data_IF_163828082863
#
_entry.id   IF_163828082863
#
_cell.length_a   1.000
_cell.length_b   1.000
_cell.length_c   1.000
_cell.angle_alpha   90.00
_cell.angle_beta   90.00
_cell.angle_gamma   90.00
#
_symmetry.space_group_name_H-M   'P 1'
#
loop_
_entity.id
_entity.type
_entity.pdbx_description
1 polymer ?
#
# COMPACT_ATOMS: atom_id res chain seq x y z
N UNK A 1 -7.51 14.86 7.64
CA UNK A 1 -7.48 14.47 9.03
C UNK A 1 -8.67 12.88 8.82
N UNK A 2 -8.30 12.22 10.09
CA UNK A 2 -9.33 10.86 10.50
C UNK A 2 -10.69 10.98 10.35
N UNK A 3 -11.44 10.84 9.93
CA UNK A 3 -12.86 10.86 10.43
C UNK A 3 -13.30 9.68 11.23
N UNK A 4 -13.11 10.35 12.99
CA UNK A 4 -13.78 9.12 13.64
C UNK A 4 -14.90 9.06 14.02
N UNK A 5 -15.67 9.92 13.46
CA UNK A 5 -17.09 9.51 13.52
C UNK A 5 -17.31 8.27 12.44
N UNK A 6 -17.21 8.54 11.34
CA UNK A 6 -17.21 7.02 10.43
C UNK A 6 -16.17 5.63 10.73
N UNK A 7 -15.03 6.13 11.19
CA UNK A 7 -14.27 5.16 11.80
C UNK A 7 -15.01 4.40 13.29
N UNK A 8 -15.41 5.11 14.04
CA UNK A 8 -16.00 4.26 15.26
C UNK A 8 -17.31 3.54 14.76
N UNK A 9 -18.12 4.75 13.93
CA UNK A 9 -19.33 4.35 13.52
C UNK A 9 -19.86 2.78 12.44
N UNK A 10 -18.91 3.25 11.14
CA UNK A 10 -19.03 2.48 9.89
C UNK A 10 -17.98 1.98 10.08
N UNK A 11 -16.73 1.21 10.61
CA UNK A 11 -15.81 0.71 10.75
C UNK A 11 -15.52 -0.46 11.67
N UNK A 12 -15.88 0.06 12.82
CA UNK A 12 -15.81 -0.39 13.68
C UNK A 12 -17.18 -1.31 14.25
N UNK A 13 -18.21 -0.82 13.74
CA UNK A 13 -19.79 -1.27 14.05
C UNK A 13 -20.22 -1.34 15.42
N UNK A 14 -19.28 -0.89 16.61
CA UNK A 14 -20.09 -0.15 17.78
C UNK A 14 -21.18 -0.02 17.72
N UNK A 15 -22.02 -0.45 18.90
CA UNK A 15 -23.33 0.43 18.91
C UNK A 15 -23.25 1.63 19.75
N UNK A 16 -23.47 2.45 19.06
CA UNK A 16 -23.57 3.82 19.92
C UNK A 16 -24.78 4.26 19.86
N UNK A 17 -25.47 5.00 21.39
CA UNK A 17 -26.74 4.85 22.17
C UNK A 17 -26.90 5.96 22.13
N UNK A 18 -25.67 7.40 22.35
CA UNK A 18 -26.18 8.82 22.10
C UNK A 18 -25.21 9.60 21.53
N UNK A 19 -25.08 10.56 21.27
CA UNK A 19 -24.49 11.56 19.86
C UNK A 19 -24.50 13.45 20.90
N UNK A 20 -24.07 13.73 21.10
CA UNK A 20 -23.80 15.42 21.24
C UNK A 20 -22.94 16.18 20.32
N UNK A 21 -22.55 16.98 20.24
CA UNK A 21 -21.69 17.37 19.33
C UNK A 21 -20.31 17.11 19.54
N UNK A 22 -19.97 16.93 20.69
CA UNK A 22 -18.37 16.86 21.03
C UNK A 22 -18.05 15.27 21.26
N UNK A 23 -19.19 14.43 21.92
CA UNK A 23 -18.91 13.10 21.80
C UNK A 23 -19.97 12.08 21.71
N UNK A 24 -19.59 10.94 21.23
CA UNK A 24 -20.20 9.58 21.07
C UNK A 24 -20.35 8.66 22.47
N UNK A 25 -21.47 7.95 22.68
CA UNK A 25 -20.77 6.84 23.71
C UNK A 25 -21.63 5.90 23.14
N UNK A 26 -21.31 4.34 23.54
CA UNK A 26 -21.91 3.27 23.27
C UNK A 26 -21.51 2.62 24.32
N UNK A 27 -21.91 1.28 23.80
CA UNK A 27 -21.65 -0.24 24.39
C UNK A 27 -19.89 -0.37 24.47
N UNK A 28 -19.13 -0.62 25.29
CA UNK A 28 -17.94 -1.14 24.85
C UNK A 28 -17.26 -2.12 24.53
N UNK A 29 -16.57 -2.44 23.09
CA UNK A 29 -16.83 -3.81 22.44
C UNK A 29 -15.89 -4.82 23.52
N UNK A 30 -15.16 -4.58 24.56
CA UNK A 30 -13.96 -4.75 25.11
C UNK A 30 -14.49 -6.03 26.61
N UNK A 31 -15.73 -5.78 26.66
CA UNK A 31 -16.66 -6.32 28.01
C UNK A 31 -18.09 -6.49 27.13
N UNK A 32 -18.24 -7.49 28.13
CA UNK A 32 -20.07 -7.31 28.14
C UNK A 32 -19.99 -6.40 28.87
N UNK A 33 -21.12 -5.53 28.05
CA UNK A 33 -21.54 -4.01 28.45
C UNK A 33 -23.03 -3.42 27.79
N UNK A 34 -23.92 -3.49 29.21
CA UNK A 34 -25.50 -3.47 29.08
C UNK A 34 -25.72 -2.04 29.15
N UNK A 35 -24.76 -0.90 29.54
CA UNK A 35 -24.83 0.49 30.50
C UNK A 35 -24.26 1.70 29.48
N UNK A 36 -23.97 1.40 28.56
CA UNK A 36 -22.94 2.41 27.05
C UNK A 36 -22.13 2.74 28.03
N UNK A 37 -21.00 1.97 28.33
CA UNK A 37 -19.32 2.86 29.28
C UNK A 37 -18.88 3.61 28.16
N UNK A 38 -18.88 3.14 26.98
CA UNK A 38 -18.16 3.49 26.36
C UNK A 38 -18.29 5.29 25.70
N UNK A 39 -16.99 5.90 25.74
CA UNK A 39 -17.43 7.32 25.61
C UNK A 39 -16.23 7.31 24.65
N UNK A 40 -16.61 8.43 23.57
CA UNK A 40 -15.48 8.76 22.39
C UNK A 40 -15.76 10.01 22.22
N UNK A 41 -14.44 10.93 22.20
CA UNK A 41 -14.45 12.13 21.59
C UNK A 41 -14.35 12.52 20.09
N UNK A 42 -15.35 13.37 19.67
CA UNK A 42 -15.16 12.96 18.07
C UNK A 42 -13.89 14.35 17.19
N UNK A 43 -13.74 14.91 18.16
CA UNK A 43 -12.73 15.47 17.89
C UNK A 43 -11.32 14.95 17.69
N UNK A 44 -10.91 14.90 18.69
CA UNK A 44 -9.42 14.05 19.35
C UNK A 44 -9.60 12.56 18.58
N UNK A 45 -10.83 11.72 18.92
CA UNK A 45 -10.62 10.40 18.60
C UNK A 45 -10.23 9.46 19.37
N UNK A 46 -10.09 10.31 20.66
CA UNK A 46 -10.02 9.56 22.28
C UNK A 46 -10.84 8.55 22.59
N UNK A 47 -10.72 7.50 22.98
CA UNK A 47 -11.84 6.78 23.72
C UNK A 47 -11.95 6.73 25.93
N UNK A 48 -12.47 6.27 26.21
CA UNK A 48 -12.68 5.62 27.04
C UNK A 48 -13.84 5.32 27.78
N UNK A 49 -13.73 3.71 28.26
CA UNK A 49 -14.61 2.87 28.62
C UNK A 49 -14.37 3.33 30.28
N UNK A 50 -15.88 3.63 30.71
CA UNK A 50 -15.98 4.22 31.64
C UNK A 50 -16.91 3.04 33.02
N UNK A 51 -16.74 1.59 32.24
CA UNK A 51 -17.16 0.39 33.15
C UNK A 51 -16.10 -0.43 33.79
N UNK A 52 -16.52 -2.05 33.24
CA UNK A 52 -15.68 -2.66 34.45
C UNK A 52 -14.11 -2.51 33.67
N UNK A 53 -14.05 -2.61 32.38
CA UNK A 53 -12.18 -2.58 31.72
C UNK A 53 -12.05 -1.10 31.81
N UNK A 54 -12.37 -0.51 32.18
CA UNK A 54 -11.76 1.08 32.20
C UNK A 54 -10.76 1.71 31.46
N UNK A 55 -10.55 1.15 30.56
CA UNK A 55 -9.49 1.30 29.75
C UNK A 55 -9.80 2.42 28.53
N UNK A 56 -8.86 2.81 28.13
CA UNK A 56 -8.56 3.96 27.07
C UNK A 56 -7.62 4.68 26.35
N UNK A 57 -7.79 5.46 25.50
CA UNK A 57 -6.36 5.33 24.27
C UNK A 57 -6.88 6.27 22.91
N UNK A 58 -6.11 6.16 22.57
CA UNK A 58 -6.52 6.79 20.95
C UNK A 58 -6.86 5.63 20.03
N UNK A 59 -7.19 6.19 18.54
CA UNK A 59 -8.10 5.56 18.19
C UNK A 59 -7.18 4.33 17.20
N UNK A 60 -6.36 4.58 17.05
CA UNK A 60 -5.31 3.57 16.82
C UNK A 60 -4.78 2.28 17.82
N UNK A 61 -5.03 2.40 19.31
CA UNK A 61 -4.77 1.63 20.39
C UNK A 61 -6.28 1.00 20.21
N UNK A 62 -7.34 1.87 19.87
CA UNK A 62 -8.68 1.05 20.16
C UNK A 62 -8.96 -0.14 18.85
N UNK A 63 -8.17 0.23 17.71
CA UNK A 63 -8.00 -0.15 16.17
C UNK A 63 -7.41 -1.52 16.85
N UNK A 64 -6.04 -1.41 17.35
CA UNK A 64 -5.39 -2.69 17.73
C UNK A 64 -5.66 -3.39 18.24
N UNK A 65 -6.65 -2.91 19.59
CA UNK A 65 -7.01 -3.92 20.69
C UNK A 65 -8.26 -4.58 19.90
N UNK A 66 -9.46 -3.90 19.17
CA UNK A 66 -10.41 -4.40 18.50
C UNK A 66 -10.03 -5.82 17.84
N UNK A 67 -9.32 -6.10 17.12
CA UNK A 67 -8.74 -6.45 15.92
C UNK A 67 -7.45 -7.74 16.48
N UNK A 68 -7.56 -7.76 18.14
CA UNK A 68 -7.06 -8.82 18.63
C UNK A 68 -5.68 -9.07 17.83
N UNK A 69 -4.74 -8.65 17.02
CA UNK A 69 -3.89 -8.78 16.82
C UNK A 69 -2.80 -8.43 17.28
N UNK A 70 -1.88 -9.68 17.72
CA UNK A 70 -0.90 -9.40 19.07
C UNK A 70 0.71 -8.71 18.47
N UNK A 71 0.88 -7.68 18.69
CA UNK A 71 1.95 -7.14 18.25
C UNK A 71 1.58 -5.81 16.94
N UNK A 72 0.36 -5.92 16.98
CA UNK A 72 -0.35 -4.29 15.98
C UNK A 72 0.33 -3.04 16.37
N UNK A 73 1.32 -2.78 15.61
CA UNK A 73 2.16 -1.67 15.75
C UNK A 73 1.14 0.09 15.51
N UNK A 74 1.14 0.82 16.19
CA UNK A 74 0.38 1.54 16.03
C UNK A 74 0.38 2.92 14.37
N UNK A 75 1.76 2.38 14.05
CA UNK A 75 1.67 2.06 12.36
C UNK A 75 1.02 1.36 11.48
N UNK A 76 0.95 -0.05 12.01
CA UNK A 76 -0.01 -0.61 11.31
C UNK A 76 -1.50 -0.52 11.52
N UNK A 77 -1.75 -0.25 12.90
CA UNK A 77 -3.04 -0.09 12.87
C UNK A 77 -3.71 1.18 11.99
N UNK A 78 -2.73 2.17 12.18
CA UNK A 78 -2.97 3.56 11.03
C UNK A 78 -3.38 3.10 9.80
N UNK A 79 -2.31 2.52 9.58
CA UNK A 79 -2.80 1.86 7.79
C UNK A 79 -3.51 1.26 7.80
N UNK A 80 -3.87 0.28 8.60
CA UNK A 80 -5.61 -0.63 8.20
C UNK A 80 -6.86 0.23 8.68
N UNK A 81 -6.65 1.45 9.22
CA UNK A 81 -7.84 2.14 9.19
C UNK A 81 -7.65 3.35 7.79
N UNK A 82 -6.76 3.48 7.39
CA UNK A 82 -6.08 4.34 6.11
C UNK A 82 -6.65 3.71 5.46
N UNK A 83 -6.66 2.48 4.99
CA UNK A 83 -7.20 1.15 3.91
C UNK A 83 -8.47 1.47 3.97
N UNK A 84 -9.17 1.16 5.04
CA UNK A 84 -10.65 0.76 5.82
C UNK A 84 -11.42 2.34 5.08
N UNK A 85 -10.99 3.10 5.39
CA UNK A 85 -11.61 4.53 5.48
C UNK A 85 -11.01 4.79 3.43
N UNK A 86 -10.15 4.33 3.20
CA UNK A 86 -10.42 4.01 1.53
C UNK A 86 -8.99 6.08 1.11
N UNK A 87 -8.31 6.31 2.88
CA UNK A 87 -7.43 7.20 2.36
C UNK A 87 -5.93 6.73 2.11
N UNK A 88 -5.53 5.32 2.46
CA UNK A 88 -4.65 4.18 1.82
C UNK A 88 -5.21 3.56 0.70
N UNK A 89 -4.74 4.23 -0.82
CA UNK A 89 -5.78 2.96 -1.84
C UNK A 89 -4.53 1.79 -2.48
N UNK A 90 -5.69 0.58 -2.46
CA UNK A 90 -4.58 -0.59 -2.73
C UNK A 90 -5.36 -1.38 -3.35
N UNK A 91 -5.16 -2.12 -4.34
CA UNK A 91 -5.58 -3.13 -5.43
C UNK A 91 -5.76 -4.75 -4.83
N UNK A 92 -6.90 -5.34 -5.20
CA UNK A 92 -6.91 -6.52 -4.90
C UNK A 92 -5.86 -7.56 -5.48
N UNK A 93 -4.83 -8.22 -4.78
CA UNK A 93 -3.74 -9.25 -5.05
C UNK A 93 -4.17 -10.07 -6.25
N UNK A 94 -5.68 -10.42 -5.89
CA UNK A 94 -6.43 -11.31 -7.41
C UNK A 94 -6.16 -10.88 -8.68
N UNK A 95 -5.95 -10.04 -8.94
CA UNK A 95 -5.62 -9.36 -9.95
C UNK A 95 -4.61 -9.68 -10.98
N UNK A 96 -3.34 -10.44 -10.21
CA UNK A 96 -1.99 -10.96 -10.37
C UNK A 96 -2.10 -12.14 -11.17
N UNK A 97 -2.69 -12.82 -10.77
CA UNK A 97 -2.51 -14.06 -11.69
C UNK A 97 -3.34 -14.02 -12.85
N UNK A 98 -4.52 -13.46 -13.05
CA UNK A 98 -4.89 -13.53 -14.26
C UNK A 98 -4.29 -12.53 -15.27
N UNK A 99 -3.36 -11.89 -14.89
CA UNK A 99 -2.69 -10.74 -15.45
C UNK A 99 -1.16 -11.67 -16.18
N UNK A 100 -0.34 -12.73 -15.31
CA UNK A 100 0.22 -13.35 -15.54
C UNK A 100 -0.02 -13.98 -16.59
N UNK A 101 -1.13 -14.91 -16.44
CA UNK A 101 -1.61 -15.97 -17.96
C UNK A 101 -1.72 -15.31 -18.66
N UNK A 102 -2.52 -14.12 -18.93
CA UNK A 102 -2.46 -13.20 -20.08
C UNK A 102 -0.91 -12.55 -20.49
N UNK A 103 -0.36 -12.87 -20.21
CA UNK A 103 0.93 -12.25 -20.52
C UNK A 103 1.75 -13.84 -21.05
N UNK A 104 1.86 -14.67 -20.23
CA UNK A 104 1.82 -15.85 -20.59
C UNK A 104 1.73 -16.16 -21.97
N UNK A 105 0.33 -16.28 -22.46
CA UNK A 105 -0.59 -16.14 -23.20
C UNK A 105 -0.42 -15.24 -24.44
N UNK A 106 0.06 -14.20 -24.33
CA UNK A 106 0.46 -13.18 -25.18
C UNK A 106 1.95 -13.09 -25.53
N UNK A 107 2.58 -13.97 -27.00
CA UNK A 107 3.77 -14.29 -27.24
C UNK A 107 4.47 -13.09 -27.94
N UNK A 108 3.53 -11.76 -28.13
CA UNK A 108 4.10 -10.79 -28.67
C UNK A 108 5.09 -10.00 -27.63
N UNK A 109 4.13 -9.85 -26.45
CA UNK A 109 4.71 -9.01 -25.30
C UNK A 109 5.78 -9.91 -24.77
N UNK A 110 5.82 -11.51 -24.36
CA UNK A 110 6.77 -12.07 -24.26
C UNK A 110 8.39 -12.11 -25.09
N UNK A 111 7.47 -11.78 -26.41
CA UNK A 111 9.00 -11.65 -27.43
C UNK A 111 9.80 -10.15 -27.37
N UNK A 112 8.79 -9.16 -26.99
CA UNK A 112 8.82 -8.01 -26.22
C UNK A 112 9.79 -7.56 -24.88
N UNK A 113 9.10 -8.36 -23.87
CA UNK A 113 10.38 -9.02 -23.07
C UNK A 113 11.55 -9.34 -22.99
N UNK A 114 11.79 -10.57 -23.93
CA UNK A 114 12.51 -11.13 -23.43
C UNK A 114 13.85 -11.18 -24.81
N UNK A 115 12.96 -10.59 -25.89
CA UNK A 115 14.21 -10.36 -27.26
C UNK A 115 14.25 -8.79 -27.31
N UNK A 116 13.58 -7.82 -27.04
CA UNK A 116 13.89 -6.65 -27.42
C UNK A 116 14.41 -5.74 -26.06
N UNK A 117 13.84 -6.71 -24.58
CA UNK A 117 14.04 -5.85 -23.68
C UNK A 117 15.24 -6.49 -22.75
N UNK A 118 15.86 -7.77 -22.94
CA UNK A 118 16.26 -8.87 -22.72
C UNK A 118 15.67 -9.26 -21.00
N UNK A 119 15.11 -9.43 -20.61
CA UNK A 119 13.70 -9.59 -19.36
C UNK A 119 13.59 -10.94 -19.74
N UNK A 120 14.35 -11.68 -18.75
CA UNK A 120 14.60 -13.47 -19.10
C UNK A 120 13.04 -13.40 -18.10
N UNK A 121 12.51 -14.93 -18.37
CA UNK A 121 11.39 -15.90 -17.53
C UNK A 121 11.37 -15.46 -15.83
N UNK A 122 12.68 -15.46 -15.23
CA UNK A 122 12.57 -15.83 -13.95
C UNK A 122 12.48 -14.32 -13.41
N UNK A 123 12.98 -13.30 -14.04
CA UNK A 123 12.48 -11.83 -13.75
C UNK A 123 11.11 -11.78 -14.12
N UNK A 124 10.31 -12.32 -15.29
CA UNK A 124 8.52 -11.99 -15.21
C UNK A 124 7.96 -12.81 -13.84
N UNK A 125 8.68 -13.49 -13.70
CA UNK A 125 8.05 -14.58 -12.30
C UNK A 125 8.37 -13.55 -11.21
N UNK A 126 9.59 -13.62 -11.02
CA UNK A 126 9.97 -12.79 -9.69
C UNK A 126 9.15 -11.71 -9.51
N UNK A 127 8.91 -10.36 -10.63
CA UNK A 127 8.92 -9.43 -10.21
C UNK A 127 6.93 -9.53 -10.98
N UNK A 128 6.32 -10.76 -10.91
CA UNK A 128 5.35 -11.11 -11.41
C UNK A 128 4.72 -10.18 -12.49
N UNK A 129 5.15 -9.67 -13.20
CA UNK A 129 4.85 -9.54 -14.28
C UNK A 129 3.58 -10.03 -15.31
N UNK A 130 2.37 -8.91 -15.72
CA UNK A 130 1.40 -9.61 -16.27
C UNK A 130 1.02 -8.60 -17.50
N UNK A 131 -0.09 -8.86 -17.81
CA UNK A 131 -0.65 -7.57 -19.05
C UNK A 131 -2.07 -8.11 -18.98
N UNK A 132 -2.80 -6.76 -20.10
CA UNK A 132 -4.11 -6.70 -20.52
C UNK A 132 -3.81 -7.08 -22.05
N UNK A 133 -4.84 -6.60 -22.10
CA UNK A 133 -5.35 -6.64 -23.99
C UNK A 133 -3.98 -5.64 -24.47
N UNK A 134 -3.50 -4.75 -23.96
CA UNK A 134 -2.64 -3.59 -24.56
C UNK A 134 -1.62 -2.97 -24.26
N UNK A 135 -1.64 -3.49 -22.75
CA UNK A 135 -0.21 -3.30 -22.02
C UNK A 135 0.42 -4.32 -20.93
N UNK A 136 1.57 -4.35 -20.92
CA UNK A 136 2.57 -5.26 -20.03
C UNK A 136 1.84 -4.38 -18.56
N UNK A 137 1.92 -5.06 -17.68
CA UNK A 137 1.79 -4.52 -15.76
C UNK A 137 3.03 -4.84 -15.03
N UNK A 138 3.10 -4.37 -14.32
CA UNK A 138 4.56 -4.04 -13.87
C UNK A 138 3.57 -3.87 -12.27
N UNK A 139 3.64 -4.76 -11.44
CA UNK A 139 2.88 -4.37 -9.59
C UNK A 139 3.55 -3.60 -9.02
N UNK A 140 3.41 -2.72 -8.28
CA UNK A 140 3.80 -1.73 -7.18
C UNK A 140 3.22 -2.48 -6.29
N UNK A 141 4.42 -3.47 -5.23
CA UNK A 141 4.16 -3.56 -3.75
C UNK A 141 4.79 -2.38 -2.99
N UNK A 142 3.49 -2.04 -1.67
CA UNK A 142 4.79 -1.14 -0.77
C UNK A 142 5.23 -2.21 0.48
N UNK A 143 6.15 -1.90 1.82
CA UNK A 143 6.91 -2.77 2.79
C UNK A 143 5.65 -3.80 3.10
N UNK A 144 4.53 -3.40 3.18
CA UNK A 144 3.60 -4.62 3.63
C UNK A 144 3.37 -5.61 2.84
N UNK A 145 3.83 -5.68 1.41
CA UNK A 145 3.60 -6.61 0.61
C UNK A 145 2.35 -5.91 -0.23
N UNK A 146 1.22 -4.78 0.12
CA UNK A 146 0.19 -4.69 -0.37
C UNK A 146 0.03 -4.06 -2.09
N UNK A 147 -0.08 -4.37 -2.49
CA UNK A 147 -0.65 -4.30 -4.25
C UNK A 147 -1.09 -2.69 -4.24
N UNK A 148 -0.45 -1.67 -4.46
CA UNK A 148 -0.80 -0.47 -4.32
C UNK A 148 -1.09 0.22 -5.77
N UNK A 149 -0.07 -0.11 -6.44
CA UNK A 149 -0.63 0.22 -8.21
C UNK A 149 0.00 -1.16 -9.02
N UNK A 150 -0.58 -0.83 -10.45
CA UNK A 150 -0.33 -1.27 -11.25
C UNK A 150 0.49 -0.68 -12.49
N UNK A 151 1.26 -0.66 -12.65
CA UNK A 151 2.26 1.06 -13.96
C UNK A 151 1.94 -0.68 -15.23
N UNK A 152 1.22 -0.09 -15.98
CA UNK A 152 0.72 -0.40 -17.39
C UNK A 152 1.76 0.02 -18.86
N UNK A 153 2.51 -0.54 -19.09
CA UNK A 153 3.82 -0.13 -19.87
C UNK A 153 2.91 -0.55 -21.28
N UNK A 154 2.71 0.09 -22.57
CA UNK A 154 2.80 0.05 -23.88
C UNK A 154 3.62 0.24 -24.62
N UNK A 155 3.98 -1.10 -25.53
CA UNK A 155 5.23 -1.20 -26.25
C UNK A 155 5.60 -0.51 -27.47
N UNK A 156 6.43 0.25 -27.66
CA UNK A 156 6.75 0.91 -28.81
C UNK A 156 6.11 2.36 -28.61
N UNK A 157 5.03 2.47 -27.92
CA UNK A 157 4.33 3.27 -27.78
C UNK A 157 5.59 4.54 -28.11
N UNK A 158 5.00 5.87 -29.05
CA UNK A 158 5.23 7.03 -28.25
C UNK A 158 5.15 8.48 -27.74
N UNK A 159 3.98 8.67 -27.27
CA UNK A 159 3.55 9.08 -26.45
C UNK A 159 2.78 8.32 -24.98
N UNK A 160 2.20 8.54 -24.04
CA UNK A 160 1.91 8.12 -22.87
C UNK A 160 2.23 6.34 -22.62
N UNK A 161 3.67 6.39 -22.77
CA UNK A 161 4.68 4.90 -22.32
C UNK A 161 3.75 3.98 -21.37
N UNK A 162 4.16 4.64 -20.19
CA UNK A 162 3.12 4.18 -18.91
C UNK A 162 2.18 5.16 -18.06
N UNK A 163 1.34 3.95 -17.77
CA UNK A 163 -0.03 4.72 -16.78
C UNK A 163 -0.30 3.58 -15.84
N UNK A 164 -0.76 4.06 -14.97
CA UNK A 164 -1.14 3.92 -13.72
C UNK A 164 -2.59 2.85 -14.12
N UNK A 165 -2.82 1.97 -12.40
CA UNK A 165 -3.75 1.33 -13.33
C UNK A 165 -4.73 1.51 -13.59
N UNK A 166 -5.49 2.71 -12.71
CA UNK A 166 -6.33 3.93 -12.65
C UNK A 166 -6.42 5.00 -12.56
N UNK A 167 -7.24 5.77 -12.14
CA UNK A 167 -7.05 6.80 -11.84
C UNK A 167 -6.79 7.10 -10.23
N UNK A 168 -6.08 8.11 -10.15
CA UNK A 168 -6.15 8.55 -7.88
C UNK A 168 -5.08 6.99 -7.48
N UNK A 169 -4.42 6.22 -8.63
CA UNK A 169 -3.28 5.58 -8.22
C UNK A 169 -1.85 5.85 -8.13
N UNK A 170 -1.72 7.29 -9.12
CA UNK A 170 -0.47 7.71 -9.63
C UNK A 170 0.47 8.52 -8.66
N UNK A 171 0.31 8.25 -7.48
CA UNK A 171 1.54 8.58 -6.61
C UNK A 171 2.58 7.94 -6.72
N UNK A 172 3.31 8.87 -6.49
CA UNK A 172 5.13 8.75 -6.71
C UNK A 172 4.86 7.60 -5.69
N UNK A 173 5.90 5.93 -5.94
CA UNK A 173 6.58 5.00 -5.16
C UNK A 173 7.68 4.79 -5.53
N UNK A 174 8.12 3.52 -4.39
CA UNK A 174 9.66 3.27 -4.81
C UNK A 174 9.45 1.55 -5.36
N UNK A 175 9.75 1.17 -5.94
CA UNK A 175 9.86 0.12 -6.72
C UNK A 175 11.55 -0.54 -7.11
N UNK A 176 11.62 -2.11 -6.85
CA UNK A 176 11.07 -2.61 -5.60
C UNK A 176 11.22 -1.87 -4.56
N UNK A 177 10.51 -1.87 -3.58
CA UNK A 177 10.53 -1.05 -2.16
C UNK A 177 11.40 -2.30 -1.32
N UNK A 178 10.95 -3.53 -1.70
CA UNK A 178 11.98 -4.27 -0.81
C UNK A 178 13.63 -4.53 -0.65
N UNK A 179 13.95 -3.83 -1.88
CA UNK A 179 15.59 -3.53 -2.20
C UNK A 179 16.09 -2.39 -0.69
N UNK A 180 15.06 -1.66 -0.42
CA UNK A 180 15.45 -1.07 0.96
C UNK A 180 16.38 -1.52 1.83
N UNK A 181 15.79 -3.21 2.00
CA UNK A 181 16.91 -4.12 3.00
C UNK A 181 18.43 -3.93 2.46
N UNK A 182 18.88 -3.96 1.67
CA UNK A 182 20.11 -3.87 0.99
C UNK A 182 20.84 -1.85 1.03
N UNK A 183 22.03 -1.92 1.79
CA UNK A 183 22.93 -1.32 2.15
C UNK A 183 23.16 -0.40 0.84
N UNK A 184 23.81 -0.95 -0.04
CA UNK A 184 24.54 -0.12 -1.57
C UNK A 184 22.91 -0.58 -2.40
N UNK A 185 22.61 0.48 -3.02
CA UNK A 185 21.41 0.34 -4.00
C UNK A 185 21.69 1.09 -4.89
N UNK A 186 21.35 0.72 -6.16
CA UNK A 186 21.45 1.62 -7.65
C UNK A 186 19.94 2.26 -7.59
N UNK A 187 19.68 3.30 -7.57
CA UNK A 187 18.72 3.90 -8.64
C UNK A 187 18.80 4.51 -10.05
N UNK A 188 17.46 4.08 -10.63
CA UNK A 188 17.49 3.91 -11.81
C UNK A 188 16.75 4.70 -12.34
N UNK A 189 16.35 5.58 -13.62
CA UNK A 189 15.18 6.10 -13.86
C UNK A 189 13.84 5.60 -14.19
N UNK A 190 13.50 4.38 -14.41
CA UNK A 190 12.50 3.70 -14.60
C UNK A 190 12.45 2.21 -14.21
N UNK A 191 10.66 1.76 -14.35
CA UNK A 191 10.96 0.59 -13.94
C UNK A 191 11.44 -0.31 -14.61
N UNK A 192 11.56 -0.28 -16.45
CA UNK A 192 12.10 -1.38 -17.34
C UNK A 192 13.60 -1.43 -16.88
N UNK A 193 14.23 -0.12 -16.63
CA UNK A 193 15.55 0.06 -16.09
C UNK A 193 16.30 -1.53 -14.90
N UNK A 194 15.12 -0.64 -13.49
CA UNK A 194 14.98 -1.28 -12.87
C UNK A 194 14.93 -2.99 -12.63
N UNK A 195 13.88 -3.21 -13.66
CA UNK A 195 14.33 -4.66 -13.61
C UNK A 195 15.14 -5.36 -14.27
N UNK A 196 16.06 -5.16 -15.65
CA UNK A 196 16.83 -5.13 -16.14
C UNK A 196 18.30 -5.35 -14.77
N UNK A 197 18.21 -4.50 -14.00
CA UNK A 197 19.26 -4.10 -13.19
C UNK A 197 18.94 -5.29 -11.96
N UNK A 198 18.12 -5.32 -11.69
CA UNK A 198 17.66 -6.66 -10.85
C UNK A 198 18.38 -7.81 -11.02
N UNK A 199 18.01 -8.05 -12.09
CA UNK A 199 18.47 -9.28 -12.97
C UNK A 199 19.57 -9.41 -13.40
N UNK A 200 20.29 -8.45 -13.44
CA UNK A 200 22.21 -8.85 -13.25
C UNK A 200 22.41 -8.40 -11.97
N UNK A 201 21.49 -8.68 -10.67
CA UNK A 201 22.52 -8.57 -9.11
C UNK A 201 22.71 -7.55 -8.73
N UNK A 202 22.12 -6.45 -9.36
CA UNK A 202 22.34 -5.34 -8.93
C UNK A 202 20.49 -5.26 -7.74
N UNK A 203 21.03 -4.38 -6.56
CA UNK A 203 19.89 -3.60 -5.62
C UNK A 203 19.29 -2.41 -6.38
N UNK A 204 18.81 -2.31 -7.28
CA UNK A 204 18.12 -1.59 -8.12
C UNK A 204 17.04 -0.95 -7.79
N UNK A 205 16.52 0.43 -7.46
CA UNK A 205 15.22 0.71 -6.98
C UNK A 205 14.91 2.02 -8.18
N UNK A 206 13.47 2.33 -8.67
CA UNK A 206 13.26 3.35 -9.05
C UNK A 206 12.47 3.91 -8.44
N UNK A 207 11.67 5.24 -8.97
CA UNK A 207 10.26 6.16 -8.70
C UNK A 207 9.28 5.55 -9.35
N UNK A 208 8.08 5.34 -9.26
CA UNK A 208 6.95 5.03 -10.62
C UNK A 208 6.59 6.09 -11.48
N UNK A 209 7.11 7.48 -11.01
CA UNK A 209 6.80 8.53 -11.59
C UNK A 209 7.95 8.64 -12.44
N UNK A 210 9.07 8.54 -13.27
CA UNK A 210 10.59 9.14 -13.59
C UNK A 210 10.81 9.82 -12.43
N UNK A 211 12.51 10.19 -12.82
CA UNK A 211 13.10 11.25 -12.16
C UNK A 211 12.79 12.33 -11.71
N UNK A 212 11.47 12.91 -11.90
CA UNK A 212 10.82 14.33 -11.68
C UNK A 212 10.03 14.10 -10.54
N UNK A 213 9.76 12.54 -10.35
CA UNK A 213 8.72 12.49 -9.23
C UNK A 213 9.22 12.24 -7.67
N UNK A 214 10.51 11.84 -7.81
CA UNK A 214 11.71 11.69 -6.58
C UNK A 214 10.93 12.89 -5.60
N UNK A 215 10.43 12.11 -4.53
CA UNK A 215 9.63 13.38 -3.47
C UNK A 215 10.77 13.15 -2.19
N UNK A 216 11.18 14.06 -1.45
CA UNK A 216 12.19 14.57 -0.20
C UNK A 216 11.47 13.18 0.56
N UNK A 217 10.03 12.96 1.19
CA UNK A 217 9.62 12.04 1.83
C UNK A 217 10.45 10.55 1.50
N UNK A 218 11.01 10.59 0.27
CA UNK A 218 11.62 9.38 0.27
C UNK A 218 13.19 9.32 0.96
N UNK A 219 13.86 10.50 0.61
CA UNK A 219 15.65 10.78 0.92
C UNK A 219 15.85 9.90 2.41
N UNK A 220 14.71 10.24 3.16
CA UNK A 220 14.98 9.76 4.67
C UNK A 220 15.26 8.09 4.31
N UNK A 221 14.30 7.17 3.46
CA UNK A 221 14.80 5.91 3.37
C UNK A 221 16.19 5.31 3.30
N UNK A 222 16.65 6.48 2.88
CA UNK A 222 17.62 6.34 2.19
C UNK A 222 19.06 6.63 3.03
N UNK A 223 18.66 7.36 3.90
CA UNK A 223 19.73 8.14 4.67
C UNK A 223 21.05 7.56 4.98
N UNK A 224 20.97 6.10 5.69
CA UNK A 224 21.97 5.10 5.86
C UNK A 224 22.57 4.31 5.19
N UNK A 225 22.43 4.72 3.58
CA UNK A 225 22.65 3.82 2.40
C UNK A 225 23.42 4.74 1.73
N UNK A 226 24.61 3.56 1.17
CA UNK A 226 25.22 3.73 -0.16
C UNK A 226 24.30 4.09 -1.51
N UNK A 227 24.40 5.35 -2.36
CA UNK A 227 23.10 5.28 -3.32
C UNK A 227 24.09 5.66 -4.20
N UNK A 228 23.69 5.23 -5.66
CA UNK A 228 24.75 4.74 -6.74
C UNK A 228 23.31 5.67 -7.73
N UNK A 229 23.56 6.21 -8.65
CA UNK A 229 22.61 6.58 -9.44
C UNK A 229 23.32 6.49 -11.42
#
# INVERSE_FOLDING_TARGET
MLDYIRYYKEITRIHITSETDDEMRGHCPFHDDNVSSLSVNKKTGLWKCFGTCSEGGNVYQFHAKMHKVDGMTIKRAKKDIDIRLGLYKTLPQSLIEPAQERLKSNQQFLNFLIQERGINRNTIERFKLGADEHRIYIPIFDEDGLLVNIRKYQPHAKETKVISYKEGYGSAKLFPIENLKYNEILLVEGEMDCLLANQFGYNAITVTTGAGGFKKEFVELFADKIVNI
#
